data_IF_676054174167
#
_entry.id   IF_676054174167
#
_cell.length_a   1.000
_cell.length_b   1.000
_cell.length_c   1.000
_cell.angle_alpha   90.00
_cell.angle_beta   90.00
_cell.angle_gamma   90.00
#
_symmetry.space_group_name_H-M   'P 1'
#
loop_
_entity.id
_entity.type
_entity.pdbx_description
1 polymer ?
#
# COMPACT_ATOMS: atom_id res chain seq x y z
N UNK A 1 25.83 -60.72 16.66
CA UNK A 1 26.50 -59.07 16.04
C UNK A 1 26.10 -58.67 14.75
N UNK A 2 25.50 -57.60 14.47
CA UNK A 2 24.99 -56.37 13.68
C UNK A 2 25.71 -56.38 12.13
N UNK A 3 25.30 -56.51 11.01
CA UNK A 3 26.02 -56.10 10.11
C UNK A 3 24.81 -55.58 9.32
N UNK A 4 24.39 -54.34 9.25
CA UNK A 4 23.52 -53.87 8.22
C UNK A 4 24.10 -52.80 6.96
N UNK A 5 24.23 -54.06 6.02
CA UNK A 5 24.76 -53.30 4.94
C UNK A 5 23.43 -53.14 3.91
N UNK A 6 23.77 -51.19 3.59
CA UNK A 6 22.81 -51.02 2.30
C UNK A 6 21.78 -50.37 2.79
N UNK A 7 21.32 -48.95 2.49
CA UNK A 7 20.81 -48.31 1.52
C UNK A 7 21.11 -46.83 1.86
N UNK A 8 22.58 -46.80 1.33
CA UNK A 8 22.91 -45.29 0.23
C UNK A 8 21.82 -44.48 -0.66
N UNK A 9 21.69 -43.53 -0.54
CA UNK A 9 21.57 -42.38 -1.58
C UNK A 9 20.15 -42.31 -2.29
N UNK A 10 18.95 -41.96 -2.03
CA UNK A 10 18.30 -41.21 -2.93
C UNK A 10 17.98 -39.89 -1.88
N UNK A 11 18.44 -39.28 -2.03
CA UNK A 11 18.06 -37.93 -1.11
C UNK A 11 17.68 -37.23 -2.25
N UNK A 12 16.47 -37.44 -2.13
CA UNK A 12 15.56 -36.05 -3.19
C UNK A 12 16.41 -34.43 -3.56
N UNK A 13 16.55 -33.96 -3.91
CA UNK A 13 17.23 -32.46 -4.10
C UNK A 13 16.61 -31.93 -3.58
N UNK A 14 16.86 -31.38 -2.14
CA UNK A 14 16.69 -30.37 -1.31
C UNK A 14 16.22 -28.95 -1.77
N UNK A 15 15.14 -28.52 -2.76
CA UNK A 15 14.60 -27.76 -3.32
C UNK A 15 14.43 -26.74 -2.34
N UNK A 16 15.44 -25.95 -2.05
CA UNK A 16 16.01 -24.59 -1.73
C UNK A 16 14.92 -23.44 -1.37
N UNK A 17 13.95 -23.87 -0.50
CA UNK A 17 12.87 -22.85 -0.43
C UNK A 17 12.76 -21.69 0.20
N UNK A 18 13.81 -21.50 0.58
CA UNK A 18 14.48 -19.99 1.58
C UNK A 18 15.26 -18.95 0.40
N UNK A 19 15.17 -19.14 -0.71
CA UNK A 19 15.26 -18.71 -1.82
C UNK A 19 14.81 -16.95 -2.15
N UNK A 20 14.68 -16.22 -2.41
CA UNK A 20 13.62 -14.98 -3.24
C UNK A 20 13.62 -15.52 -4.94
N UNK A 21 12.45 -16.83 -5.04
CA UNK A 21 11.70 -16.63 -6.60
C UNK A 21 11.14 -15.62 -6.84
N UNK A 22 11.53 -15.03 -7.76
CA UNK A 22 10.65 -13.49 -8.89
C UNK A 22 9.49 -14.16 -9.18
N UNK A 23 9.51 -15.66 -9.30
CA UNK A 23 7.86 -16.20 -9.86
C UNK A 23 6.97 -16.15 -9.08
N UNK A 24 7.23 -15.70 -7.81
CA UNK A 24 6.30 -16.04 -6.83
C UNK A 24 5.58 -14.91 -5.61
N UNK A 25 5.41 -13.67 -6.39
CA UNK A 25 4.64 -12.72 -5.97
C UNK A 25 3.62 -12.61 -5.36
N UNK A 26 2.42 -13.17 -5.90
CA UNK A 26 1.27 -13.46 -5.45
C UNK A 26 1.12 -14.35 -3.95
N UNK A 27 1.42 -15.46 -4.50
CA UNK A 27 1.45 -16.63 -3.42
C UNK A 27 2.17 -16.13 -1.72
N UNK A 28 3.41 -14.88 -2.34
CA UNK A 28 4.18 -14.76 -1.20
C UNK A 28 3.52 -13.74 -0.29
N UNK A 29 2.98 -12.52 -1.12
CA UNK A 29 1.94 -11.42 -1.01
C UNK A 29 0.38 -12.25 -0.02
N UNK A 30 0.22 -12.82 -0.57
CA UNK A 30 -0.76 -13.47 -0.23
C UNK A 30 -0.68 -14.45 1.02
N UNK A 31 0.61 -15.14 1.66
CA UNK A 31 0.99 -15.27 2.29
C UNK A 31 1.02 -14.31 3.36
N UNK A 32 1.65 -13.47 3.33
CA UNK A 32 2.01 -12.16 3.82
C UNK A 32 0.59 -11.78 4.94
N UNK A 33 -0.72 -11.68 4.15
CA UNK A 33 -1.73 -11.52 4.48
C UNK A 33 -2.63 -12.42 5.38
N UNK A 34 -2.18 -13.87 4.75
CA UNK A 34 -3.10 -15.01 5.40
C UNK A 34 -2.36 -15.40 6.81
N UNK A 35 -1.12 -15.16 6.55
CA UNK A 35 -0.53 -15.65 7.99
C UNK A 35 -0.42 -14.50 9.18
N UNK A 36 -0.94 -13.24 8.86
CA UNK A 36 -1.48 -12.62 10.10
C UNK A 36 -2.28 -13.20 10.98
N UNK A 37 -2.35 -13.09 12.31
CA UNK A 37 -3.13 -12.70 13.25
C UNK A 37 -4.57 -12.81 12.98
N UNK A 38 -5.79 -13.07 13.06
CA UNK A 38 -6.72 -12.64 12.98
C UNK A 38 -6.76 -11.43 11.55
N UNK A 39 -6.38 -11.96 10.74
CA UNK A 39 -6.15 -11.19 9.23
C UNK A 39 -7.61 -10.68 8.74
N UNK A 40 -9.21 -11.46 9.16
CA UNK A 40 -9.93 -11.67 8.58
C UNK A 40 -10.72 -10.06 9.53
N UNK A 41 -10.05 -9.97 10.67
CA UNK A 41 -10.50 -8.72 11.32
C UNK A 41 -9.78 -7.61 11.15
N UNK A 42 -7.84 -8.10 10.51
CA UNK A 42 -8.47 -6.35 10.22
C UNK A 42 -8.37 -6.32 8.88
N UNK A 43 -9.09 -6.85 7.44
CA UNK A 43 -9.82 -6.84 6.89
C UNK A 43 -10.94 -6.08 7.17
N UNK A 44 -11.94 -6.44 7.49
CA UNK A 44 -12.64 -5.74 8.47
C UNK A 44 -12.79 -4.54 9.12
N UNK A 45 -11.48 -4.71 10.17
CA UNK A 45 -11.46 -3.18 10.46
C UNK A 45 -10.73 -1.76 9.48
N UNK A 46 -9.92 -2.63 8.36
CA UNK A 46 -9.69 -1.70 6.89
C UNK A 46 -10.87 -1.02 6.67
N UNK A 47 -11.70 -1.71 6.16
CA UNK A 47 -13.16 -1.85 5.55
C UNK A 47 -13.73 -0.95 6.53
N UNK A 48 -14.24 -1.08 7.90
CA UNK A 48 -14.79 -0.16 8.83
C UNK A 48 -14.26 1.25 8.61
N UNK A 49 -12.71 1.30 8.69
CA UNK A 49 -12.21 2.45 8.46
C UNK A 49 -12.34 3.16 7.13
N UNK A 50 -12.35 2.20 6.29
CA UNK A 50 -12.84 3.16 5.15
C UNK A 50 -14.45 3.63 5.01
N UNK A 51 -15.04 3.21 6.00
CA UNK A 51 -16.54 4.13 6.17
C UNK A 51 -16.14 5.48 6.39
N UNK A 52 -14.91 5.38 7.67
CA UNK A 52 -14.80 7.16 8.22
C UNK A 52 -14.40 8.27 6.79
N UNK A 53 -15.12 9.05 6.70
CA UNK A 53 -14.63 10.00 5.63
C UNK A 53 -13.03 10.76 6.01
N UNK A 54 -12.55 10.46 5.03
CA UNK A 54 -10.99 11.31 4.74
C UNK A 54 -10.23 10.51 5.60
N UNK A 55 -10.51 10.95 7.15
CA UNK A 55 -9.16 10.32 8.19
C UNK A 55 -9.01 8.84 8.17
N UNK A 56 -10.66 8.33 7.85
CA UNK A 56 -10.62 6.34 7.85
C UNK A 56 -9.94 6.11 6.09
N UNK A 57 -10.30 6.93 5.26
CA UNK A 57 -9.42 6.62 4.29
C UNK A 57 -8.09 6.36 3.94
N UNK A 58 -7.49 7.76 4.56
CA UNK A 58 -5.90 7.73 4.54
C UNK A 58 -5.35 6.88 5.54
N UNK A 59 -6.44 6.46 6.40
CA UNK A 59 -5.67 6.06 7.61
C UNK A 59 -5.40 4.47 7.03
N UNK A 60 -6.57 3.83 6.35
CA UNK A 60 -6.72 2.26 6.14
C UNK A 60 -5.25 2.59 5.03
N UNK A 61 -5.62 3.51 3.95
CA UNK A 61 -4.49 3.67 2.78
C UNK A 61 -2.83 3.63 3.53
N UNK A 62 -2.76 4.47 4.44
CA UNK A 62 -1.57 4.87 4.62
C UNK A 62 -1.10 3.56 5.45
N UNK A 63 -2.13 2.61 6.13
CA UNK A 63 -1.64 1.28 6.71
C UNK A 63 -1.12 0.26 5.49
N UNK A 64 -1.64 0.12 4.10
CA UNK A 64 -1.29 -1.01 3.05
C UNK A 64 0.06 -0.24 2.71
N UNK A 65 0.15 0.83 2.29
CA UNK A 65 1.57 1.44 1.93
C UNK A 65 2.69 0.97 2.91
N UNK A 66 2.49 1.41 4.21
CA UNK A 66 3.53 0.95 5.42
C UNK A 66 3.36 -0.36 5.63
N UNK A 67 2.99 -1.26 5.38
CA UNK A 67 2.96 -2.50 5.01
C UNK A 67 3.80 -2.73 3.66
N UNK A 68 3.84 -2.64 2.48
CA UNK A 68 4.29 -2.63 1.51
C UNK A 68 5.99 -1.75 2.16
N UNK A 69 5.80 -1.17 2.46
CA UNK A 69 7.47 -0.49 3.00
C UNK A 69 8.10 -1.23 3.99
N UNK A 70 7.22 -2.08 4.87
CA UNK A 70 7.96 -2.95 5.64
C UNK A 70 8.67 -4.03 5.23
N UNK A 71 7.72 -4.67 3.91
CA UNK A 71 8.05 -5.91 3.18
C UNK A 71 8.77 -5.83 2.52
N UNK A 72 9.46 -4.11 1.68
CA UNK A 72 10.53 -3.73 1.02
C UNK A 72 11.38 -3.81 1.67
N UNK A 73 11.96 -3.29 2.98
CA UNK A 73 12.70 -3.53 4.02
C UNK A 73 12.99 -4.86 4.44
N UNK A 74 12.18 -5.63 3.88
CA UNK A 74 12.40 -7.40 4.83
C UNK A 74 11.41 -7.72 5.84
N UNK A 75 10.96 -7.10 6.52
CA UNK A 75 10.66 -7.23 7.58
C UNK A 75 8.96 -7.65 7.76
N UNK A 76 8.68 -8.95 7.92
CA UNK A 76 7.78 -9.46 7.39
C UNK A 76 6.30 -9.89 8.43
N UNK A 77 5.91 -8.50 9.13
CA UNK A 77 5.27 -8.47 10.06
C UNK A 77 4.54 -7.13 9.28
N UNK A 78 3.11 -7.06 9.75
CA UNK A 78 1.95 -6.29 9.51
C UNK A 78 2.48 -4.94 10.50
N UNK A 79 2.28 -3.77 9.88
CA UNK A 79 2.40 -2.30 10.60
C UNK A 79 2.03 -2.18 12.15
N UNK A 80 1.07 -2.92 12.23
CA UNK A 80 0.04 -3.12 13.50
C UNK A 80 0.92 -3.63 14.57
N UNK A 81 1.72 -4.75 13.93
CA UNK A 81 2.46 -5.68 14.93
C UNK A 81 4.18 -4.97 14.95
N UNK A 82 4.50 -4.19 13.98
CA UNK A 82 5.77 -3.17 14.30
C UNK A 82 5.65 -2.28 14.57
N UNK A 83 4.52 -2.21 15.74
CA UNK A 83 4.54 -0.95 17.15
C UNK A 83 3.61 0.30 16.32
N UNK A 84 3.58 0.39 14.78
CA UNK A 84 2.42 2.02 14.11
C UNK A 84 1.26 1.87 14.76
N UNK A 85 1.55 3.35 14.79
CA UNK A 85 -0.22 4.42 15.54
C UNK A 85 -0.54 4.33 13.87
N UNK A 86 -2.16 4.61 14.44
CA UNK A 86 -2.89 5.10 13.68
C UNK A 86 -2.75 6.66 12.97
N UNK A 87 -2.10 7.34 13.85
CA UNK A 87 -1.32 9.22 13.23
C UNK A 87 -0.39 8.93 12.49
N UNK A 88 0.41 7.77 12.38
CA UNK A 88 1.17 7.38 11.40
C UNK A 88 0.87 7.16 10.50
N UNK A 89 -0.25 6.27 10.51
CA UNK A 89 -0.87 5.69 9.34
C UNK A 89 -1.31 6.55 8.55
N UNK A 90 -2.23 7.61 9.07
CA UNK A 90 -2.48 8.60 8.40
C UNK A 90 -1.45 9.52 7.79
N UNK A 91 -0.54 9.76 8.40
CA UNK A 91 0.51 10.82 7.63
C UNK A 91 0.74 9.98 6.75
N UNK A 92 0.95 8.47 6.78
CA UNK A 92 1.57 7.74 5.27
C UNK A 92 0.31 8.16 4.36
N UNK A 93 -1.12 8.11 4.92
CA UNK A 93 -1.83 8.05 3.71
C UNK A 93 -2.18 9.50 2.76
N UNK A 94 -1.47 10.32 3.96
CA UNK A 94 -1.86 11.39 3.59
C UNK A 94 -0.40 11.95 2.20
N UNK A 95 0.74 11.05 2.39
CA UNK A 95 1.70 11.50 1.06
C UNK A 95 1.43 10.36 0.08
N UNK A 96 0.74 9.61 0.65
CA UNK A 96 0.16 8.55 -0.64
C UNK A 96 -0.87 9.52 -1.81
N UNK A 97 -1.60 10.13 -0.70
CA UNK A 97 -2.83 11.06 -1.58
C UNK A 97 -2.28 11.92 -2.51
N UNK A 98 -0.85 12.73 -1.67
CA UNK A 98 -0.74 13.87 -2.33
C UNK A 98 -0.01 13.39 -3.62
N UNK A 99 0.82 12.37 -3.50
CA UNK A 99 1.65 11.77 -4.98
C UNK A 99 0.72 11.30 -5.89
N UNK A 100 -0.62 10.31 -5.57
CA UNK A 100 -1.61 9.53 -6.27
C UNK A 100 -2.19 10.78 -7.05
N UNK A 101 -2.37 11.84 -6.46
CA UNK A 101 -3.21 12.66 -6.94
C UNK A 101 -2.31 13.82 -7.88
N UNK A 102 -0.96 14.13 -7.64
CA UNK A 102 -0.35 14.70 -8.57
C UNK A 102 -0.30 14.10 -9.66
N UNK A 103 0.38 12.82 -9.70
CA UNK A 103 0.43 12.40 -10.75
C UNK A 103 -0.98 11.70 -11.57
N UNK A 104 -2.18 11.72 -10.61
CA UNK A 104 -3.25 11.58 -11.43
C UNK A 104 -3.94 12.85 -11.94
N UNK A 105 -4.09 14.14 -11.76
CA UNK A 105 -3.79 15.15 -12.49
C UNK A 105 -3.15 15.57 -13.64
N UNK A 106 -1.74 14.89 -13.57
CA UNK A 106 -1.14 15.14 -14.79
C UNK A 106 -1.71 14.23 -15.83
N UNK A 107 -2.02 12.76 -15.66
CA UNK A 107 -2.56 11.80 -16.49
C UNK A 107 -4.23 12.49 -17.18
N UNK A 108 -4.73 12.91 -15.72
CA UNK A 108 -5.86 13.49 -16.59
C UNK A 108 -5.65 14.56 -17.49
N UNK A 109 -4.82 16.00 -17.00
CA UNK A 109 -4.23 16.83 -18.16
C UNK A 109 -4.26 16.10 -19.24
N UNK A 110 -3.06 14.84 -19.41
CA UNK A 110 -2.70 14.47 -20.62
C UNK A 110 -3.78 14.11 -21.32
N UNK A 111 -5.02 13.45 -21.21
CA UNK A 111 -6.08 12.45 -21.60
C UNK A 111 -7.10 13.54 -21.64
N UNK A 112 -7.03 14.70 -20.99
CA UNK A 112 -7.80 15.54 -21.65
C UNK A 112 -7.29 16.85 -22.53
N UNK A 113 -6.40 16.75 -22.90
CA UNK A 113 -5.34 17.24 -24.09
C UNK A 113 -5.76 16.56 -25.19
N UNK A 114 -5.49 15.36 -25.35
CA UNK A 114 -5.81 14.70 -25.89
C UNK A 114 -7.11 14.51 -26.87
N UNK A 115 -7.92 14.60 -25.83
CA UNK A 115 -9.59 14.37 -26.15
C UNK A 115 -10.18 15.84 -27.33
N UNK A 116 -9.31 17.05 -27.25
CA UNK A 116 -9.55 17.86 -28.05
C UNK A 116 -8.85 17.82 -29.73
N UNK A 117 -8.34 16.18 -30.25
CA UNK A 117 -7.80 16.27 -31.22
C UNK A 117 -9.12 14.92 -31.87
N UNK A 118 -9.83 15.58 -32.88
CA UNK A 118 -11.09 14.34 -32.43
C UNK A 118 -10.74 13.21 -33.33
N UNK A 119 -9.68 12.81 -34.65
CA UNK A 119 -9.30 11.92 -35.46
C UNK A 119 -8.64 10.76 -34.52
N UNK A 120 -7.77 11.56 -33.05
CA UNK A 120 -7.11 10.42 -32.55
C UNK A 120 -7.62 10.63 -30.96
N UNK A 121 -8.84 10.84 -30.64
CA UNK A 121 -9.68 11.10 -29.55
C UNK A 121 -10.55 9.44 -29.81
N UNK A 122 -11.05 9.14 -30.68
CA UNK A 122 -11.74 7.82 -30.51
C UNK A 122 -10.44 6.64 -30.93
N UNK A 123 -9.53 6.21 -31.33
CA UNK A 123 -8.72 5.24 -31.37
C UNK A 123 -7.81 5.64 -29.61
N UNK A 124 -7.94 6.69 -29.21
CA UNK A 124 -7.55 6.95 -27.90
C UNK A 124 -8.47 6.51 -26.66
N UNK A 125 -9.78 6.68 -27.27
CA UNK A 125 -10.91 6.41 -25.98
C UNK A 125 -10.71 4.76 -25.82
N UNK A 126 -10.29 3.54 -26.88
CA UNK A 126 -9.98 2.40 -26.57
C UNK A 126 -8.63 2.13 -25.78
N UNK A 127 -7.60 3.00 -25.98
CA UNK A 127 -6.36 2.65 -24.78
C UNK A 127 -6.03 3.42 -23.93
N UNK A 128 -7.19 4.54 -23.55
CA UNK A 128 -6.68 5.06 -22.29
C UNK A 128 -7.07 4.52 -21.13
N UNK A 129 -8.13 3.52 -21.00
CA UNK A 129 -8.04 2.49 -20.17
C UNK A 129 -7.42 1.35 -19.45
N UNK A 130 -6.34 1.08 -20.92
CA UNK A 130 -5.44 0.28 -20.56
C UNK A 130 -4.36 1.02 -20.04
N UNK A 131 -4.12 2.26 -20.91
CA UNK A 131 -3.35 2.96 -19.96
C UNK A 131 -3.06 3.72 -18.65
N UNK A 132 -4.33 3.95 -18.12
CA UNK A 132 -3.88 4.29 -17.29
C UNK A 132 -4.36 3.08 -16.27
N UNK A 133 -5.04 1.97 -16.30
CA UNK A 133 -4.97 0.50 -15.48
C UNK A 133 -3.02 0.35 -15.37
N UNK A 134 -1.86 0.42 -16.52
CA UNK A 134 -0.45 0.45 -16.36
C UNK A 134 -0.46 1.66 -15.34
N UNK A 135 -0.53 2.56 -15.54
CA UNK A 135 -0.15 4.06 -14.65
C UNK A 135 -0.51 3.74 -13.32
N UNK A 136 -1.52 2.97 -13.24
CA UNK A 136 -2.17 2.52 -11.65
C UNK A 136 -0.80 2.19 -10.68
N UNK A 137 -0.27 1.13 -11.46
CA UNK A 137 1.15 0.51 -11.02
C UNK A 137 1.94 1.19 -10.91
N UNK A 138 2.15 2.48 -11.77
CA UNK A 138 3.78 3.24 -11.64
C UNK A 138 3.20 4.41 -10.52
N UNK A 139 1.88 4.24 -10.25
CA UNK A 139 1.56 5.37 -9.35
C UNK A 139 1.61 4.78 -7.58
N UNK A 140 1.37 3.21 -7.83
CA UNK A 140 1.98 2.35 -6.77
C UNK A 140 3.69 2.51 -6.11
N UNK A 141 4.20 2.53 -7.21
CA UNK A 141 5.85 1.83 -6.97
C UNK A 141 5.78 3.90 -6.51
N UNK A 142 5.21 4.77 -7.03
CA UNK A 142 5.84 6.05 -6.72
C UNK A 142 5.20 6.33 -5.21
N UNK A 143 4.05 5.90 -4.97
CA UNK A 143 3.24 5.93 -3.65
C UNK A 143 4.20 5.40 -2.43
N UNK A 144 4.63 4.30 -2.92
CA UNK A 144 5.73 3.06 -2.04
C UNK A 144 7.19 3.86 -1.48
N UNK A 145 7.55 4.52 -2.78
CA UNK A 145 9.04 5.21 -2.50
C UNK A 145 8.78 6.37 -1.77
N UNK A 146 7.81 7.16 -2.16
CA UNK A 146 7.36 8.32 -0.94
C UNK A 146 6.86 7.31 0.52
N UNK A 147 6.81 6.95 0.61
CA UNK A 147 6.35 5.79 1.90
C UNK A 147 7.96 5.36 2.65
N UNK A 148 8.75 4.60 1.34
CA UNK A 148 9.96 4.40 1.86
C UNK A 148 10.84 5.81 2.40
N UNK A 149 11.04 6.53 1.98
CA UNK A 149 11.62 7.83 2.35
C UNK A 149 10.95 8.73 3.30
N UNK A 150 9.74 8.09 3.55
CA UNK A 150 8.99 9.04 4.36
C UNK A 150 8.71 10.39 4.04
N UNK A 151 8.77 10.64 2.62
CA UNK A 151 8.51 12.17 1.91
C UNK A 151 8.35 12.11 0.76
N UNK A 152 7.03 13.10 0.19
CA UNK A 152 6.41 12.88 -0.93
C UNK A 152 7.05 13.38 -1.93
N UNK A 153 8.24 13.96 -1.59
CA UNK A 153 9.04 14.50 -3.40
C UNK A 153 9.89 13.16 -3.78
N UNK A 154 10.22 12.29 -2.77
CA UNK A 154 10.40 11.26 -3.22
C UNK A 154 9.49 10.24 -4.35
N UNK A 155 8.10 10.65 -4.54
CA UNK A 155 7.61 9.76 -5.50
C UNK A 155 7.48 10.48 -5.96
N UNK A 156 8.27 11.29 -6.70
CA UNK A 156 7.64 12.46 -8.22
C UNK A 156 9.55 12.06 -9.35
N UNK A 157 10.13 11.07 -8.53
CA UNK A 157 11.49 11.05 -9.30
C UNK A 157 10.90 9.82 -10.30
N UNK A 158 10.86 10.61 -11.56
CA UNK A 158 10.68 9.75 -12.77
C UNK A 158 11.82 9.12 -13.15
N UNK A 159 12.54 9.47 -13.45
CA UNK A 159 14.09 8.65 -13.92
C UNK A 159 14.11 7.76 -13.16
N UNK A 160 14.05 8.05 -11.66
CA UNK A 160 14.22 6.48 -10.89
C UNK A 160 13.40 5.35 -11.02
N UNK A 161 12.07 5.92 -11.03
CA UNK A 161 11.11 4.86 -11.30
C UNK A 161 11.08 4.48 -12.50
N UNK A 162 11.26 5.15 -13.60
CA UNK A 162 11.50 4.00 -15.29
C UNK A 162 12.93 3.54 -15.07
N UNK A 163 14.10 3.55 -14.55
CA UNK A 163 14.90 2.94 -14.09
C UNK A 163 14.95 1.68 -13.68
N UNK A 164 14.17 1.31 -12.49
CA UNK A 164 13.84 0.65 -11.79
C UNK A 164 13.07 -0.77 -12.78
N UNK A 165 11.98 0.19 -13.54
CA UNK A 165 10.78 -0.44 -14.54
C UNK A 165 11.38 -1.30 -15.29
N UNK A 166 12.82 -0.70 -15.95
CA UNK A 166 13.27 -1.32 -17.00
C UNK A 166 14.35 -2.43 -16.59
N UNK A 167 14.69 -1.90 -15.28
CA UNK A 167 15.47 -3.40 -14.51
C UNK A 167 14.72 -4.45 -14.73
N UNK A 168 13.61 -4.06 -14.15
CA UNK A 168 12.77 -5.60 -14.02
C UNK A 168 11.35 -5.41 -14.68
N UNK A 169 11.24 -5.10 -15.63
CA UNK A 169 10.05 -5.46 -16.31
C UNK A 169 9.02 -6.37 -16.56
N UNK A 170 9.97 -7.61 -16.37
CA UNK A 170 9.27 -9.10 -15.85
C UNK A 170 8.85 -9.09 -14.63
N UNK A 171 8.78 -8.75 -13.48
CA UNK A 171 8.36 -8.57 -12.44
C UNK A 171 7.09 -7.97 -12.13
N UNK A 172 7.32 -6.58 -12.58
CA UNK A 172 6.03 -5.90 -12.48
C UNK A 172 4.74 -6.60 -14.02
N UNK A 173 5.24 -6.64 -15.08
CA UNK A 173 4.22 -7.60 -15.42
C UNK A 173 3.14 -8.34 -14.32
N UNK A 174 4.52 -9.64 -14.13
CA UNK A 174 3.57 -10.47 -12.94
C UNK A 174 2.60 -9.75 -11.93
N UNK A 175 3.10 -8.81 -11.30
CA UNK A 175 2.00 -7.86 -10.61
C UNK A 175 0.99 -7.02 -11.23
N UNK A 176 1.12 -6.92 -12.40
CA UNK A 176 0.37 -5.78 -13.47
C UNK A 176 -0.95 -7.29 -13.40
N UNK A 177 -0.53 -8.34 -14.13
CA UNK A 177 -1.48 -9.46 -14.03
C UNK A 177 -2.04 -10.04 -12.57
N UNK A 178 -1.73 -10.17 -11.88
CA UNK A 178 -2.18 -10.08 -10.52
C UNK A 178 -3.09 -8.65 -10.49
N UNK A 179 -2.85 -7.94 -10.77
CA UNK A 179 -3.73 -7.03 -10.52
C UNK A 179 -5.20 -6.71 -11.66
N UNK A 180 -4.64 -7.24 -12.62
CA UNK A 180 -5.71 -7.77 -13.98
C UNK A 180 -6.41 -8.91 -13.56
N UNK A 181 -5.87 -9.85 -13.17
CA UNK A 181 -7.11 -10.92 -12.88
C UNK A 181 -7.75 -10.68 -11.69
N UNK A 182 -7.26 -10.39 -10.37
CA UNK A 182 -7.53 -10.03 -9.44
C UNK A 182 -9.14 -8.93 -9.73
N UNK A 183 -9.00 -7.90 -10.37
CA UNK A 183 -9.87 -6.90 -10.80
C UNK A 183 -10.67 -7.84 -11.38
N UNK A 184 -10.54 -8.31 -12.43
CA UNK A 184 -11.84 -8.86 -13.48
C UNK A 184 -12.29 -9.93 -12.81
N UNK A 185 -11.84 -10.77 -11.74
CA UNK A 185 -12.86 -11.46 -11.20
C UNK A 185 -13.96 -11.18 -9.96
N UNK A 186 -12.76 -9.92 -9.35
CA UNK A 186 -13.88 -9.01 -8.50
C UNK A 186 -15.09 -8.31 -9.42
N UNK A 187 -14.56 -7.65 -10.68
CA UNK A 187 -16.23 -7.34 -11.70
C UNK A 187 -16.72 -8.23 -11.63
N UNK A 188 -16.60 -9.50 -12.33
CA UNK A 188 -17.35 -10.83 -12.46
C UNK A 188 -18.38 -10.42 -11.42
N UNK A 189 -18.03 -10.99 -10.39
CA UNK A 189 -18.38 -11.30 -8.58
C UNK A 189 -19.33 -10.29 -8.43
N UNK A 190 -18.86 -8.95 -8.60
CA UNK A 190 -19.76 -7.77 -7.97
C UNK A 190 -20.68 -7.72 -9.59
N UNK A 191 -20.53 -7.75 -10.72
CA UNK A 191 -22.05 -8.04 -11.85
C UNK A 191 -22.63 -8.85 -11.51
N UNK A 192 -22.40 -10.09 -10.83
CA UNK A 192 -23.24 -11.43 -10.97
C UNK A 192 -24.01 -10.82 -9.38
N UNK A 193 -23.76 -10.30 -8.64
CA UNK A 193 -24.08 -10.50 -7.43
C UNK A 193 -24.84 -9.04 -7.37
N UNK A 194 -24.62 -7.95 -8.27
CA UNK A 194 -25.37 -6.86 -8.75
C UNK A 194 -26.98 -7.67 -9.61
N UNK A 195 -26.72 -7.91 -10.78
CA UNK A 195 -27.99 -8.78 -11.78
C UNK A 195 -28.75 -9.56 -10.75
N UNK A 196 -28.08 -10.20 -9.67
CA UNK A 196 -29.25 -10.77 -8.83
C UNK A 196 -29.88 -10.06 -7.61
N UNK A 197 -29.23 -8.86 -7.33
CA UNK A 197 -30.02 -8.08 -6.25
C UNK A 197 -31.08 -7.06 -7.14
N UNK A 198 -31.01 -7.30 -8.25
CA UNK A 198 -31.99 -5.94 -9.16
C UNK A 198 -32.99 -6.50 -9.29
N UNK A 199 -32.67 -8.45 -9.93
CA UNK A 199 -33.81 -9.03 -10.50
C UNK A 199 -35.19 -8.95 -9.94
N UNK A 200 -35.68 -8.90 -8.57
CA UNK A 200 -36.58 -8.38 -7.69
C UNK A 200 -37.38 -7.21 -8.14
N UNK A 201 -36.34 -6.23 -8.22
CA UNK A 201 -36.94 -5.14 -8.73
C UNK A 201 -37.30 -4.56 -10.43
N UNK A 202 -37.02 -5.70 -10.82
CA UNK A 202 -37.04 -5.36 -12.51
C UNK A 202 -38.55 -5.18 -12.81
N UNK A 203 -39.51 -5.97 -12.34
CA UNK A 203 -41.38 -6.06 -12.22
C UNK A 203 -41.29 -4.41 -12.27
N UNK A 204 -41.23 -3.53 -10.91
CA UNK A 204 -41.70 -2.98 -10.44
C UNK A 204 -40.81 -1.69 -11.34
N UNK A 205 -39.87 -1.38 -12.03
CA UNK A 205 -38.80 -0.95 -12.95
C UNK A 205 -39.57 -1.20 -13.95
N UNK A 206 -39.68 -1.90 -14.54
CA UNK A 206 -40.71 -1.99 -15.89
C UNK A 206 -42.00 -1.37 -15.91
N UNK A 207 -43.12 -1.69 -14.85
CA UNK A 207 -44.32 -1.36 -14.06
C UNK A 207 -43.48 0.41 -14.35
N UNK A 208 -42.99 1.13 -13.82
CA UNK A 208 -43.21 2.60 -13.38
C UNK A 208 -42.39 3.00 -14.94
N UNK A 209 -41.99 2.47 -15.43
CA UNK A 209 -41.65 2.69 -16.97
C UNK A 209 -42.57 3.03 -17.94
N UNK A 210 -43.69 1.87 -17.76
CA UNK A 210 -44.88 1.73 -18.59
C UNK A 210 -45.82 2.90 -18.37
N UNK A 211 -45.99 3.30 -16.89
CA UNK A 211 -46.46 4.10 -16.47
C UNK A 211 -46.22 5.80 -16.82
N UNK A 212 -45.08 5.64 -17.43
CA UNK A 212 -44.23 7.04 -17.83
C UNK A 212 -44.43 7.10 -19.18
N UNK A 213 -44.39 6.43 -19.66
CA UNK A 213 -44.26 6.26 -21.07
C UNK A 213 -46.44 6.28 -21.52
N UNK A 214 -46.86 5.73 -20.74
CA UNK A 214 -48.70 5.96 -20.95
C UNK A 214 -49.22 7.42 -20.40
N UNK A 215 -48.38 7.95 -19.68
CA UNK A 215 -48.24 9.27 -18.93
C UNK A 215 -48.09 10.33 -20.47
N UNK A 216 -46.69 10.29 -20.65
CA UNK A 216 -46.86 10.78 -21.81
C UNK A 216 -47.39 10.91 -23.15
N UNK A 217 -47.67 9.79 -23.69
CA UNK A 217 -48.89 9.73 -24.85
C UNK A 217 -50.36 9.99 -24.65
N UNK A 218 -50.59 10.24 -23.22
CA UNK A 218 -51.74 11.13 -22.59
C UNK A 218 -51.39 12.67 -23.25
N UNK A 219 -50.45 13.18 -23.17
CA UNK A 219 -50.18 14.96 -23.02
C UNK A 219 -49.85 14.75 -21.73
N UNK A 220 -50.22 13.78 -20.49
CA UNK A 220 -50.67 14.54 -19.03
C UNK A 220 -49.30 14.57 -18.01
N UNK A 221 -47.72 15.05 -18.88
CA UNK A 221 -46.34 14.84 -18.15
C UNK A 221 -47.05 16.40 -17.79
N UNK A 222 -46.86 16.01 -15.82
CA UNK A 222 -46.50 17.47 -15.26
C UNK A 222 -44.58 16.96 -15.11
N UNK A 223 -44.11 17.40 -15.70
CA UNK A 223 -42.16 17.36 -15.43
C UNK A 223 -41.70 17.55 -13.81
N UNK A 224 -42.41 18.63 -13.02
CA UNK A 224 -41.86 18.05 -11.37
C UNK A 224 -42.10 17.20 -10.94
N UNK A 225 -43.56 16.97 -10.68
CA UNK A 225 -43.12 15.10 -9.66
C UNK A 225 -43.25 14.16 -10.43
N UNK A 226 -43.38 13.77 -11.63
CA UNK A 226 -43.55 12.60 -11.97
C UNK A 226 -41.97 12.06 -12.30
N UNK A 227 -40.89 13.14 -13.02
CA UNK A 227 -39.74 12.86 -12.97
C UNK A 227 -38.72 12.14 -11.74
N UNK A 228 -39.23 13.12 -10.66
CA UNK A 228 -38.80 12.55 -9.04
C UNK A 228 -38.70 11.34 -8.89
N UNK A 229 -40.66 11.04 -8.69
CA UNK A 229 -41.28 9.71 -8.60
C UNK A 229 -40.44 8.86 -9.20
N UNK A 230 -40.26 9.06 -10.34
CA UNK A 230 -39.26 7.93 -11.16
C UNK A 230 -38.32 7.84 -10.96
N UNK A 231 -37.26 8.94 -10.38
CA UNK A 231 -35.70 8.73 -9.73
C UNK A 231 -36.43 8.12 -8.25
N UNK A 232 -36.81 8.26 -7.68
CA UNK A 232 -36.98 7.69 -6.12
C UNK A 232 -37.17 6.21 -6.52
N UNK A 233 -38.37 5.76 -7.74
CA UNK A 233 -38.74 4.20 -7.96
C UNK A 233 -37.39 3.87 -8.07
N UNK A 234 -36.42 4.63 -9.62
CA UNK A 234 -35.22 4.05 -9.60
C UNK A 234 -33.79 4.15 -8.34
N UNK A 235 -34.13 5.02 -7.67
CA UNK A 235 -32.87 4.96 -6.57
C UNK A 235 -33.35 3.79 -5.68
N UNK A 236 -34.54 3.73 -5.41
CA UNK A 236 -35.30 2.64 -4.26
C UNK A 236 -34.83 1.13 -4.91
N UNK A 237 -35.36 1.43 -5.75
CA UNK A 237 -35.33 -0.26 -7.00
C UNK A 237 -33.09 -0.61 -7.21
N UNK A 238 -32.59 0.55 -7.12
CA UNK A 238 -31.02 0.14 -7.47
C UNK A 238 -30.28 0.01 -6.42
N UNK A 239 -30.70 1.15 -5.12
CA UNK A 239 -29.87 1.23 -4.09
C UNK A 239 -28.96 0.30 -3.45
N UNK A 240 -30.33 -0.66 -3.07
CA UNK A 240 -30.09 -2.32 -2.28
C UNK A 240 -29.18 -3.03 -2.81
N UNK A 241 -29.31 -3.00 -4.26
CA UNK A 241 -28.41 -3.92 -5.46
C UNK A 241 -27.03 -3.11 -5.30
N UNK A 242 -26.82 -1.91 -5.78
CA UNK A 242 -25.62 -1.19 -5.45
C UNK A 242 -24.83 -1.74 -4.56
N UNK A 243 -25.47 -1.38 -3.03
CA UNK A 243 -25.53 -1.60 -1.95
C UNK A 243 -23.72 -2.54 -1.36
N UNK A 244 -25.13 -3.72 -1.48
CA UNK A 244 -24.50 -5.29 -1.70
C UNK A 244 -23.28 -5.52 -2.94
N UNK A 245 -23.52 -5.30 -3.81
CA UNK A 245 -22.56 -5.43 -4.93
C UNK A 245 -21.10 -4.58 -4.14
N UNK A 246 -21.37 -3.31 -4.28
CA UNK A 246 -20.18 -2.69 -3.26
C UNK A 246 -19.49 -2.93 -2.08
N UNK A 247 -20.36 -3.63 -1.12
CA UNK A 247 -20.46 -3.96 -0.06
C UNK A 247 -19.51 -5.01 -0.80
N UNK A 248 -20.35 -6.52 -1.18
CA UNK A 248 -18.74 -7.54 -1.68
C UNK A 248 -17.64 -7.33 -1.91
N UNK A 249 -17.62 -5.86 -3.28
CA UNK A 249 -16.24 -5.68 -3.88
C UNK A 249 -15.77 -4.83 -2.88
N UNK A 250 -15.86 -4.26 -1.94
CA UNK A 250 -14.65 -3.42 -1.26
C UNK A 250 -14.27 -4.27 -0.16
N UNK A 251 -14.49 -5.48 0.26
CA UNK A 251 -13.90 -6.68 1.41
C UNK A 251 -13.12 -7.05 0.81
N UNK A 252 -13.45 -7.39 -0.82
CA UNK A 252 -12.00 -8.17 -1.87
C UNK A 252 -10.93 -7.13 -1.91
N UNK A 253 -11.10 -5.66 -2.87
CA UNK A 253 -10.54 -4.71 -3.14
C UNK A 253 -9.85 -4.62 -2.18
N UNK A 254 -9.67 -4.28 -1.15
CA UNK A 254 -8.83 -4.49 0.08
C UNK A 254 -7.80 -5.53 0.50
N UNK A 255 -7.97 -6.76 0.08
CA UNK A 255 -7.44 -8.00 0.46
C UNK A 255 -6.69 -7.64 -1.08
N UNK A 256 -7.29 -7.79 -2.21
CA UNK A 256 -6.33 -7.55 -3.09
C UNK A 256 -5.43 -6.11 -3.47
N UNK A 257 -5.57 -5.23 -2.70
CA UNK A 257 -4.96 -3.86 -2.24
C UNK A 257 -3.35 -4.41 -1.99
N UNK A 258 -3.80 -4.84 -0.70
CA UNK A 258 -2.89 -5.66 0.36
C UNK A 258 -1.56 -6.34 -0.58
N UNK A 259 -2.58 -7.03 -1.17
CA UNK A 259 -1.74 -8.09 -2.07
C UNK A 259 -0.68 -7.85 -3.15
N UNK A 260 -1.03 -6.45 -3.74
CA UNK A 260 -0.68 -6.00 -5.01
C UNK A 260 0.36 -5.18 -4.23
N UNK A 261 -0.10 -4.21 -3.19
CA UNK A 261 1.07 -3.83 -2.52
C UNK A 261 2.49 -4.33 -1.69
N UNK A 262 1.71 -5.45 -0.95
CA UNK A 262 2.92 -5.96 -0.56
C UNK A 262 3.79 -6.60 -1.71
N UNK A 263 3.26 -7.21 -3.10
CA UNK A 263 4.05 -7.67 -4.05
C UNK A 263 4.63 -6.53 -4.79
N UNK A 264 4.49 -5.78 -4.61
CA UNK A 264 5.57 -4.04 -5.41
C UNK A 264 6.24 -3.47 -4.03
N UNK A 265 6.18 -4.20 -2.72
CA UNK A 265 7.18 -4.10 -1.29
C UNK A 265 8.26 -5.55 -1.81
N UNK A 266 7.65 -6.42 -2.20
CA UNK A 266 8.94 -7.17 -2.62
C UNK A 266 9.64 -7.32 -3.69
N UNK A 267 9.03 -7.11 -4.81
CA UNK A 267 9.44 -6.12 -5.72
C UNK A 267 10.56 -5.29 -5.66
N UNK A 268 10.09 -3.82 -5.04
CA UNK A 268 11.22 -3.22 -4.18
C UNK A 268 12.36 -3.62 -3.86
N UNK A 269 12.13 -4.77 -3.08
CA UNK A 269 13.18 -5.56 -2.28
C UNK A 269 14.01 -5.90 -2.83
N UNK A 270 13.85 -6.18 -3.94
CA UNK A 270 15.10 -6.78 -5.13
C UNK A 270 16.22 -5.86 -5.02
N UNK A 271 15.84 -4.46 -5.07
CA UNK A 271 16.67 -3.33 -5.70
C UNK A 271 17.42 -3.14 -4.53
N UNK A 272 17.66 -3.78 -3.17
CA UNK A 272 18.66 -3.64 -2.17
C UNK A 272 17.77 -2.49 -1.17
N UNK A 273 16.62 -1.93 -1.37
CA UNK A 273 16.15 -0.91 -0.57
C UNK A 273 16.88 -0.51 0.84
N UNK A 274 18.04 -1.32 1.40
CA UNK A 274 18.27 -0.99 2.73
C UNK A 274 19.53 0.00 2.16
N UNK A 275 20.19 -0.45 1.31
CA UNK A 275 21.23 0.33 0.62
C UNK A 275 21.20 1.66 -0.10
N UNK A 276 19.97 2.03 -0.56
CA UNK A 276 19.38 2.87 -0.95
C UNK A 276 20.04 4.62 -0.09
N UNK A 277 20.81 5.05 -0.71
CA UNK A 277 21.15 6.37 0.02
C UNK A 277 19.87 7.62 0.03
N UNK A 278 20.29 8.85 -0.60
CA UNK A 278 19.26 10.17 -0.28
C UNK A 278 18.61 9.75 -1.35
N UNK A 279 17.26 10.28 -1.61
CA UNK A 279 16.26 10.14 -2.69
C UNK A 279 16.94 10.32 -4.14
N UNK A 280 17.76 11.55 -4.20
CA UNK A 280 18.90 11.60 -5.44
C UNK A 280 20.14 11.28 -5.58
N UNK A 281 20.04 9.52 -5.33
CA UNK A 281 21.19 9.30 -4.48
C UNK A 281 20.87 8.32 -6.33
N UNK A 282 22.09 7.42 -7.07
CA UNK A 282 21.59 6.62 -7.42
C UNK A 282 21.45 5.33 -6.91
N UNK A 283 20.97 4.36 -7.79
CA UNK A 283 20.53 3.34 -7.42
C UNK A 283 21.66 2.17 -7.16
N UNK A 284 21.67 1.36 -6.14
CA UNK A 284 22.22 0.41 -6.43
C UNK A 284 22.83 -0.40 -7.79
N UNK A 285 24.48 -0.26 -7.98
CA UNK A 285 24.57 -0.49 -9.20
C UNK A 285 23.97 -2.87 -9.62
N UNK A 286 24.55 -3.16 -8.93
CA UNK A 286 24.06 -4.78 -8.67
C UNK A 286 22.80 -5.03 -7.51
N UNK A 287 22.38 -6.15 -7.97
CA UNK A 287 21.37 -6.72 -7.31
C UNK A 287 22.21 -7.71 -6.48
N UNK A 288 22.19 -7.72 -5.23
CA UNK A 288 22.71 -8.59 -4.28
C UNK A 288 21.87 -9.85 -4.44
N UNK A 289 23.24 -10.95 -3.82
CA UNK A 289 23.07 -12.45 -3.85
C UNK A 289 21.69 -12.34 -3.13
N UNK A 290 20.70 -12.60 -3.22
CA UNK A 290 19.78 -12.68 -2.28
C UNK A 290 20.12 -13.71 -0.95
N UNK A 291 20.57 -11.96 0.07
CA UNK A 291 20.53 -12.52 1.68
C UNK A 291 19.32 -12.55 2.41
N UNK A 292 19.29 -13.41 3.03
CA UNK A 292 17.75 -13.01 4.33
C UNK A 292 18.13 -12.02 4.99
N UNK A 293 17.19 -11.09 5.04
CA UNK A 293 17.85 -9.44 6.62
C UNK A 293 18.02 -10.46 7.41
N UNK A 294 19.09 -9.28 7.84
CA UNK A 294 19.20 -9.65 9.69
C UNK A 294 18.49 -9.25 10.30
N UNK A 295 18.19 -9.62 11.37
CA UNK A 295 16.87 -9.23 12.27
C UNK A 295 17.65 -7.94 13.03
N UNK A 296 17.69 -7.15 12.13
CA UNK A 296 18.04 -5.61 13.13
C UNK A 296 16.37 -4.69 13.36
N UNK A 297 16.46 -4.56 14.64
CA UNK A 297 15.14 -3.88 15.41
C UNK A 297 14.70 -2.67 14.01
N UNK A 298 13.79 -2.63 13.58
CA UNK A 298 13.20 -1.91 12.88
C UNK A 298 12.48 -0.91 14.05
N UNK A 299 13.39 0.29 13.75
CA UNK A 299 12.93 1.81 13.89
C UNK A 299 11.55 2.30 13.77
N UNK A 300 10.34 2.43 13.83
CA UNK A 300 9.50 3.04 13.13
C UNK A 300 9.69 4.46 13.05
N UNK A 301 10.41 5.19 13.37
CA UNK A 301 10.88 6.75 13.59
C UNK A 301 12.17 6.36 13.79
N UNK A 302 13.01 6.50 12.85
CA UNK A 302 14.48 7.44 12.52
C UNK A 302 14.97 8.60 11.50
N UNK A 303 14.17 9.87 11.62
CA UNK A 303 14.98 11.16 11.30
C UNK A 303 15.60 11.72 10.83
N UNK A 304 17.08 10.63 11.01
CA UNK A 304 18.00 10.55 10.39
C UNK A 304 18.45 8.87 9.53
N UNK A 305 16.98 8.30 9.16
CA UNK A 305 17.81 7.37 8.24
C UNK A 305 17.99 8.00 6.84
N UNK A 306 17.55 9.44 6.10
CA UNK A 306 18.04 10.23 4.80
C UNK A 306 19.29 10.71 5.18
N UNK A 307 19.88 10.85 6.41
CA UNK A 307 21.40 11.52 6.81
C UNK A 307 22.46 10.60 7.58
N UNK A 308 22.26 9.29 7.40
CA UNK A 308 23.16 8.30 7.88
C UNK A 308 23.81 7.95 7.42
N UNK A 309 25.63 7.98 6.67
CA UNK A 309 26.10 7.28 5.62
C UNK A 309 26.35 5.92 5.69
N UNK A 310 26.64 5.15 4.79
CA UNK A 310 26.45 3.82 4.80
C UNK A 310 27.49 3.22 5.55
N UNK A 311 27.17 2.07 6.67
CA UNK A 311 28.44 1.86 7.42
C UNK A 311 28.56 1.99 8.75
N UNK A 312 27.81 3.07 9.51
CA UNK A 312 27.04 2.98 10.91
C UNK A 312 26.23 2.15 11.06
N UNK A 313 26.52 1.10 11.93
CA UNK A 313 25.33 0.53 12.94
C UNK A 313 24.44 1.89 13.94
N UNK A 314 23.48 1.76 13.71
CA UNK A 314 22.69 2.93 14.79
C UNK A 314 22.92 2.55 16.42
N UNK A 315 23.76 3.29 16.89
CA UNK A 315 23.95 3.17 17.91
C UNK A 315 22.53 2.83 18.94
N UNK A 316 22.85 1.75 19.40
CA UNK A 316 21.97 0.66 20.50
C UNK A 316 21.56 1.67 21.60
N UNK A 317 19.93 2.41 21.95
CA UNK A 317 19.93 2.90 22.65
C UNK A 317 19.07 2.06 23.99
N UNK A 318 20.06 2.10 24.75
CA UNK A 318 20.45 1.20 25.50
C UNK A 318 21.17 0.85 26.74
N UNK A 319 21.53 2.73 27.15
CA UNK A 319 22.00 3.17 28.17
C UNK A 319 21.77 4.78 28.59
N UNK A 320 20.80 5.04 29.55
CA UNK A 320 20.03 5.91 30.02
C UNK A 320 19.33 5.41 31.45
N UNK A 321 20.46 5.99 32.48
CA UNK A 321 19.95 5.65 33.79
C UNK A 321 18.26 6.38 33.86
N UNK A 322 17.73 5.75 34.17
CA UNK A 322 16.09 6.84 34.39
C UNK A 322 16.25 6.92 36.40
N UNK A 323 16.99 7.87 36.56
CA UNK A 323 17.00 8.00 38.00
C UNK A 323 15.83 8.84 37.74
N UNK A 324 14.82 7.71 39.03
CA UNK A 324 13.41 8.25 39.35
C UNK A 324 14.06 9.42 40.78
N UNK A 325 13.59 10.74 40.58
CA UNK A 325 13.89 11.45 41.49
C UNK A 325 12.46 12.09 41.68
N UNK A 326 11.94 12.03 42.70
CA UNK A 326 10.58 12.71 43.43
C UNK A 326 10.86 14.13 43.70
N UNK A 327 9.94 14.82 43.33
CA UNK A 327 9.34 16.27 43.75
C UNK A 327 9.68 16.39 44.95
N UNK A 328 10.69 16.69 45.62
CA UNK A 328 10.49 17.42 47.47
C UNK A 328 11.92 17.99 47.79
N UNK A 329 11.83 19.36 48.21
CA UNK A 329 12.45 20.23 49.14
C UNK A 329 13.94 20.21 49.23
N UNK A 330 13.73 22.14 48.88
CA UNK A 330 15.11 22.80 50.28
C UNK A 330 16.61 22.43 49.80
N UNK A 331 17.00 23.14 49.25
CA UNK A 331 18.02 23.80 50.16
C UNK A 331 19.56 23.70 49.38
N UNK A 332 20.00 24.56 48.98
CA UNK A 332 21.51 25.69 49.02
C UNK A 332 22.30 24.55 47.86
N UNK A 333 22.65 25.85 47.03
CA UNK A 333 24.10 26.56 46.93
C UNK A 333 25.64 25.29 47.01
N UNK A 334 26.21 25.09 46.12
CA UNK A 334 27.43 26.00 45.44
C UNK A 334 27.88 25.14 44.52
N UNK A 335 28.72 25.61 43.60
CA UNK A 335 29.96 25.05 42.53
C UNK A 335 30.65 25.51 43.25
N UNK A 336 32.00 24.55 42.97
CA UNK A 336 33.30 25.23 42.07
C UNK A 336 33.99 24.27 41.11
N UNK A 337 34.24 25.15 40.11
CA UNK A 337 35.51 25.33 39.28
C UNK A 337 36.21 23.68 38.64
N UNK A 338 36.42 24.16 37.52
CA UNK A 338 37.76 23.47 36.77
C UNK A 338 38.84 24.40 37.10
N UNK A 339 40.41 23.24 36.66
CA UNK A 339 41.66 24.08 36.30
C UNK A 339 42.50 23.59 37.28
N UNK A 340 44.14 23.48 37.31
CA UNK A 340 44.57 22.71 36.24
C UNK A 340 45.81 22.27 36.81
N UNK A 341 46.86 21.50 36.40
CA UNK A 341 47.76 20.84 35.83
C UNK A 341 49.37 21.56 36.94
N UNK A 342 50.11 20.85 37.43
CA UNK A 342 51.56 21.16 37.45
C UNK A 342 52.32 20.50 38.87
N UNK A 343 53.20 20.33 38.95
CA UNK A 343 54.17 20.27 39.77
C UNK A 343 54.94 19.89 41.41
N UNK A 344 54.98 19.26 41.71
CA UNK A 344 56.24 18.15 42.48
C UNK A 344 56.45 18.80 43.74
N UNK A 345 56.89 18.27 44.66
CA UNK A 345 57.35 18.04 46.24
C UNK A 345 58.86 18.50 46.89
N UNK A 346 59.21 18.24 47.85
CA UNK A 346 58.87 17.63 48.94
C UNK A 346 59.32 18.60 50.51
N UNK A 347 58.75 17.24 51.74
CA UNK A 347 59.00 17.39 52.81
C UNK A 347 58.36 18.30 54.12
N UNK A 348 58.26 17.28 54.92
CA UNK A 348 57.82 18.05 56.11
C UNK A 348 57.05 17.08 57.08
#
# INVERSE_FOLDING_TARGET
>A
MVDHRGKDAGMAPNVNTDGFQESRYFARSWALLTREPGWIRKLLALWLAGLVPIAGLLGAQGYIAEWARLTAWGVPSSPSRAGGSVGSYIKSGWRMFLVALVWGLLWALIALLVSFIPLVSVLFAAVIPIVSFVLALIIDIAVIRATIYQNVSAGFKFSTIGQMAERDAGGLLRILAIQLVGTLILSLVSTIVFIVAVVPSAGGLYAATQELVSLADAGRLNYDYLYLDYLVTLISALLPAISLAGFATSLFAIALEIVVFNALGLWMRQFDVPAWGGSDDPLPASLPAYAPAPYAPYNPYNPYAANTPPGQVPYAYGDTDYGLQTHGGVGQTQAPLQEGSQGRPPHG
#
